data_IF_967675332771
#
_entry.id   IF_967675332771
#
_cell.length_a   1.000
_cell.length_b   1.000
_cell.length_c   1.000
_cell.angle_alpha   90.00
_cell.angle_beta   90.00
_cell.angle_gamma   90.00
#
_symmetry.space_group_name_H-M   'P 1'
#
loop_
_entity.id
_entity.type
_entity.pdbx_description
1 polymer ?
#
# COMPACT_ATOMS: atom_id res chain seq x y z
N UNK A 1 28.55 17.48 7.27
CA UNK A 1 28.16 15.84 7.00
C UNK A 1 28.45 15.05 6.33
N UNK A 2 29.05 14.19 6.74
CA UNK A 2 30.38 13.25 6.61
C UNK A 2 29.61 12.05 5.31
N UNK A 3 30.36 12.33 4.35
CA UNK A 3 29.76 11.02 2.92
C UNK A 3 29.32 9.46 3.60
N UNK A 4 30.30 9.28 4.61
CA UNK A 4 29.71 7.77 5.23
C UNK A 4 28.56 7.76 5.84
N UNK A 5 28.09 9.11 6.38
CA UNK A 5 26.59 8.70 6.59
C UNK A 5 25.46 8.62 5.38
N UNK A 6 25.43 9.56 4.47
CA UNK A 6 24.85 9.28 2.63
C UNK A 6 25.18 7.71 2.67
N UNK A 7 26.78 7.00 2.71
CA UNK A 7 26.99 5.55 1.77
C UNK A 7 26.27 4.76 2.33
N UNK A 8 25.97 5.15 4.35
CA UNK A 8 25.25 3.96 5.19
C UNK A 8 23.79 3.75 4.94
N UNK A 9 23.13 5.20 5.01
CA UNK A 9 22.21 5.64 4.76
C UNK A 9 21.44 4.70 3.85
N UNK A 10 22.27 4.78 2.07
CA UNK A 10 21.97 4.59 0.92
C UNK A 10 22.29 2.68 1.08
N UNK A 11 22.85 2.12 1.98
CA UNK A 11 23.04 0.59 2.01
C UNK A 11 22.02 0.10 2.58
N UNK A 12 21.60 1.09 3.49
CA UNK A 12 20.28 0.81 4.76
C UNK A 12 19.24 0.99 3.70
N UNK A 13 18.97 1.62 3.06
CA UNK A 13 17.80 1.46 2.06
C UNK A 13 17.97 0.94 0.95
N UNK A 14 19.06 0.01 0.40
CA UNK A 14 19.45 -0.67 -0.54
C UNK A 14 18.68 -2.29 -0.03
N UNK A 15 19.39 -2.87 1.43
CA UNK A 15 18.78 -3.42 2.76
C UNK A 15 17.34 -3.69 2.64
N UNK A 16 16.45 -2.44 2.84
CA UNK A 16 15.26 -2.46 2.77
C UNK A 16 14.26 -3.04 2.11
N UNK A 17 14.79 -2.80 0.71
CA UNK A 17 14.00 -2.84 -0.26
C UNK A 17 14.41 -3.38 -1.34
N UNK A 18 15.46 -4.54 -0.65
CA UNK A 18 15.87 -5.80 -1.62
C UNK A 18 15.98 -7.01 -1.12
N UNK A 19 15.80 -6.91 0.31
CA UNK A 19 15.86 -8.09 1.21
C UNK A 19 14.26 -8.34 1.93
N UNK A 20 13.61 -7.42 2.27
CA UNK A 20 12.61 -7.59 3.14
C UNK A 20 11.13 -8.13 2.21
N UNK A 21 10.84 -9.15 2.70
CA UNK A 21 9.67 -9.33 2.10
C UNK A 21 8.52 -9.57 3.52
N UNK A 22 7.49 -9.07 3.75
CA UNK A 22 6.58 -9.14 4.61
C UNK A 22 4.95 -8.74 4.32
N UNK A 23 4.08 -9.28 4.16
CA UNK A 23 2.54 -9.28 3.78
C UNK A 23 2.72 -8.47 2.45
N UNK A 24 3.47 -8.74 1.95
CA UNK A 24 3.45 -8.02 0.61
C UNK A 24 2.71 -8.43 -0.65
N UNK A 25 1.60 -7.47 -1.10
CA UNK A 25 0.43 -7.63 -1.66
C UNK A 25 0.69 -7.67 -2.88
N UNK A 26 1.28 -6.73 -4.09
CA UNK A 26 0.93 -7.06 -5.43
C UNK A 26 2.08 -7.56 -5.76
N UNK A 27 3.25 -7.34 -5.27
CA UNK A 27 4.73 -7.57 -4.53
C UNK A 27 5.07 -9.37 -4.71
N UNK A 28 3.82 -10.31 -4.08
CA UNK A 28 3.73 -11.49 -3.75
C UNK A 28 3.45 -12.36 -5.21
N UNK A 29 2.74 -11.59 -6.00
CA UNK A 29 2.22 -11.73 -7.47
C UNK A 29 3.02 -11.95 -8.54
N UNK A 30 3.98 -10.71 -8.45
CA UNK A 30 4.81 -10.44 -9.32
C UNK A 30 5.94 -11.25 -9.37
N UNK A 31 6.61 -11.64 -7.84
CA UNK A 31 7.80 -12.26 -7.62
C UNK A 31 7.20 -13.98 -8.09
N UNK A 32 5.99 -14.20 -8.00
CA UNK A 32 5.52 -15.59 -8.31
C UNK A 32 6.00 -15.60 -10.24
N UNK A 33 5.26 -14.49 -10.64
CA UNK A 33 5.54 -14.25 -12.18
C UNK A 33 6.77 -14.54 -12.78
N UNK A 34 7.58 -13.79 -11.59
CA UNK A 34 9.27 -13.79 -11.84
C UNK A 34 9.80 -15.16 -11.77
N UNK A 35 9.34 -15.41 -11.00
CA UNK A 35 10.10 -17.04 -10.52
C UNK A 35 9.10 -18.06 -11.63
N UNK A 36 8.53 -18.30 -12.16
CA UNK A 36 8.20 -18.67 -13.44
C UNK A 36 8.98 -18.25 -15.11
N UNK A 37 8.96 -17.01 -15.26
CA UNK A 37 9.66 -16.44 -16.32
C UNK A 37 11.12 -17.26 -16.35
N UNK A 38 11.80 -16.74 -15.11
CA UNK A 38 13.39 -16.51 -14.68
C UNK A 38 14.08 -17.43 -13.66
N UNK A 39 13.19 -17.90 -12.93
CA UNK A 39 13.65 -19.12 -12.37
C UNK A 39 14.14 -18.82 -10.60
N UNK A 40 14.42 -17.16 -10.66
CA UNK A 40 14.59 -17.06 -9.32
C UNK A 40 14.00 -15.35 -8.98
N UNK A 41 14.42 -15.21 -8.00
CA UNK A 41 13.73 -13.77 -6.97
C UNK A 41 14.26 -13.04 -8.02
N UNK A 42 13.50 -11.85 -8.44
CA UNK A 42 13.58 -10.63 -9.18
C UNK A 42 13.48 -9.40 -7.68
N UNK A 43 13.45 -9.42 -6.78
CA UNK A 43 13.42 -8.91 -5.56
C UNK A 43 13.59 -7.21 -5.96
N UNK A 44 15.18 -7.22 -6.50
CA UNK A 44 15.67 -6.02 -6.49
C UNK A 44 14.67 -5.28 -7.75
N UNK A 45 14.29 -5.85 -8.96
CA UNK A 45 13.67 -5.50 -10.29
C UNK A 45 12.57 -4.86 -9.79
N UNK A 46 11.39 -5.83 -9.40
CA UNK A 46 10.12 -5.56 -8.95
C UNK A 46 10.10 -4.83 -7.83
N UNK A 47 10.72 -4.63 -6.59
CA UNK A 47 10.63 -3.81 -5.74
C UNK A 47 10.98 -2.51 -5.67
N UNK A 48 11.91 -2.08 -6.69
CA UNK A 48 12.08 -0.87 -7.36
C UNK A 48 10.89 -0.29 -8.44
N UNK A 49 10.28 -1.34 -9.04
CA UNK A 49 9.55 -1.05 -9.98
C UNK A 49 8.16 -0.25 -9.46
N UNK A 50 7.75 -1.23 -8.20
CA UNK A 50 7.06 -0.99 -7.35
C UNK A 50 6.78 0.56 -6.56
N UNK A 51 7.91 0.67 -6.33
CA UNK A 51 8.00 1.50 -5.49
C UNK A 51 8.49 3.35 -6.57
N UNK A 52 8.58 2.64 -7.83
CA UNK A 52 8.25 4.22 -9.05
C UNK A 52 7.03 4.24 -8.98
N UNK A 53 6.11 3.29 -9.29
CA UNK A 53 4.93 2.99 -9.44
C UNK A 53 4.17 3.68 -8.40
N UNK A 54 4.53 3.55 -6.98
CA UNK A 54 3.75 3.78 -5.87
C UNK A 54 4.24 5.56 -6.29
N UNK A 55 5.21 6.16 -6.13
CA UNK A 55 5.63 7.33 -6.30
C UNK A 55 4.57 7.96 -7.47
N UNK A 56 4.70 7.68 -8.79
CA UNK A 56 3.87 7.92 -9.53
C UNK A 56 2.74 8.60 -9.35
N UNK A 57 1.88 7.34 -8.61
CA UNK A 57 0.45 7.21 -8.32
C UNK A 57 0.13 8.55 -7.30
N UNK A 58 1.28 8.85 -6.36
CA UNK A 58 1.10 9.81 -5.23
C UNK A 58 1.04 11.25 -5.73
N UNK A 59 2.27 11.03 -6.67
CA UNK A 59 1.81 12.51 -7.62
C UNK A 59 0.83 12.88 -8.18
N UNK A 60 0.54 11.61 -8.96
CA UNK A 60 -0.96 11.67 -10.04
C UNK A 60 -2.18 12.39 -8.45
N UNK A 61 -2.07 11.60 -7.61
CA UNK A 61 -3.04 11.67 -6.38
C UNK A 61 -2.67 13.24 -5.97
N UNK A 62 -1.62 13.61 -5.67
CA UNK A 62 -1.52 14.88 -5.31
C UNK A 62 -1.49 16.44 -6.30
N UNK A 63 -1.87 15.96 -7.42
CA UNK A 63 -1.86 16.82 -8.20
C UNK A 63 -3.06 16.95 -8.73
N UNK A 64 -4.13 16.00 -8.46
CA UNK A 64 -5.61 16.21 -8.59
C UNK A 64 -6.30 16.77 -7.61
N UNK A 65 -5.86 16.61 -6.12
CA UNK A 65 -6.08 18.15 -4.96
C UNK A 65 -5.82 19.16 -5.66
N UNK A 66 -6.59 19.91 -5.97
CA UNK A 66 -6.94 21.29 -6.31
C UNK A 66 -7.49 22.13 -4.92
N UNK A 67 -8.23 21.65 -4.17
CA UNK A 67 -9.23 22.43 -3.36
C UNK A 67 -9.04 21.87 -2.16
N UNK A 68 -8.00 21.95 -1.37
CA UNK A 68 -8.29 20.73 -0.34
C UNK A 68 -9.08 21.21 0.86
N UNK A 69 -9.88 20.30 0.98
CA UNK A 69 -10.97 20.20 2.44
C UNK A 69 -10.92 19.33 3.42
N UNK A 70 -11.21 18.86 4.82
CA UNK A 70 -10.72 18.54 5.84
C UNK A 70 -10.68 16.76 5.36
N UNK A 71 -12.10 16.90 4.90
CA UNK A 71 -12.85 15.76 4.45
C UNK A 71 -11.77 14.92 3.13
N UNK A 72 -11.97 15.94 1.97
CA UNK A 72 -11.57 15.51 0.53
C UNK A 72 -9.82 15.08 1.21
N UNK A 73 -9.38 15.65 1.74
CA UNK A 73 -7.48 15.31 2.18
C UNK A 73 -7.81 14.14 2.73
N UNK A 74 -8.63 14.20 3.87
CA UNK A 74 -8.66 12.91 4.25
C UNK A 74 -8.97 11.49 3.30
N UNK A 75 -9.54 11.59 2.76
CA UNK A 75 -9.76 10.62 1.60
C UNK A 75 -8.80 10.38 0.70
N UNK A 76 -8.21 11.51 0.49
CA UNK A 76 -6.68 11.34 -0.25
C UNK A 76 -5.49 11.10 0.00
N UNK A 77 -5.26 11.08 1.46
CA UNK A 77 -4.39 10.60 2.09
C UNK A 77 -4.87 9.18 2.67
N UNK A 78 -6.14 8.82 2.71
CA UNK A 78 -6.13 7.19 3.04
C UNK A 78 -5.82 6.24 1.67
N UNK A 79 -6.59 7.23 0.50
CA UNK A 79 -6.52 6.65 -0.84
C UNK A 79 -4.61 6.49 -1.13
N UNK A 80 -4.05 7.01 -1.22
CA UNK A 80 -2.51 7.73 -1.05
C UNK A 80 -1.65 6.56 -0.39
N UNK A 81 -2.25 6.58 1.23
CA UNK A 81 -1.31 5.34 1.54
C UNK A 81 -1.42 3.78 1.58
N UNK A 82 -2.96 3.34 0.83
CA UNK A 82 -3.65 2.04 0.44
C UNK A 82 -2.92 2.11 -0.63
N UNK A 83 -2.32 2.72 -1.39
CA UNK A 83 -2.21 2.73 -2.68
C UNK A 83 -0.37 2.50 -2.53
N UNK A 84 0.09 3.09 -1.88
CA UNK A 84 1.93 2.99 -1.70
C UNK A 84 1.64 1.30 -0.79
N UNK A 85 0.91 1.59 0.69
CA UNK A 85 0.98 0.00 0.82
C UNK A 85 0.45 -1.65 0.03
N UNK A 86 -0.05 -1.27 -0.87
CA UNK A 86 -0.59 -2.44 -1.53
C UNK A 86 0.59 -2.12 -2.75
N UNK A 87 1.15 -1.55 -3.16
CA UNK A 87 2.76 -1.41 -3.91
C UNK A 87 3.88 -2.00 -2.81
N UNK A 88 4.45 -2.11 -1.59
CA UNK A 88 5.18 -2.30 -1.22
C UNK A 88 5.56 -3.49 -0.86
N UNK A 89 6.95 -4.04 -0.46
CA UNK A 89 7.36 -5.53 -0.49
C UNK A 89 7.40 -6.10 0.86
N UNK A 90 7.08 -4.73 2.09
CA UNK A 90 6.88 -4.82 3.39
C UNK A 90 6.09 -3.91 4.19
N UNK A 91 5.00 -4.51 4.82
CA UNK A 91 3.72 -4.08 5.46
C UNK A 91 3.49 -4.96 7.06
N UNK A 92 3.95 -3.59 7.75
CA UNK A 92 3.82 -4.21 9.33
C UNK A 92 2.61 -4.03 9.79
N UNK A 93 1.95 -4.34 11.05
CA UNK A 93 0.35 -3.87 11.28
C UNK A 93 0.24 -2.48 12.33
N UNK A 94 1.39 -2.30 12.43
CA UNK A 94 1.87 -1.13 13.22
C UNK A 94 1.37 0.08 11.88
N UNK A 95 2.17 0.17 10.50
CA UNK A 95 1.66 0.71 9.16
C UNK A 95 0.64 0.96 9.17
N UNK A 96 -0.71 0.49 9.45
CA UNK A 96 -2.08 0.78 9.79
C UNK A 96 -2.27 1.88 10.04
N UNK A 97 -1.66 2.49 11.34
CA UNK A 97 -1.88 3.23 12.18
C UNK A 97 -2.30 4.85 11.48
N UNK A 98 -1.62 5.31 10.38
CA UNK A 98 -2.26 6.32 9.98
C UNK A 98 -3.72 6.38 9.15
N UNK A 99 -3.83 4.82 8.46
CA UNK A 99 -4.95 4.31 7.56
C UNK A 99 -6.13 4.30 8.60
N UNK A 100 -6.09 3.74 9.54
CA UNK A 100 -6.79 4.00 10.96
C UNK A 100 -7.20 5.47 10.91
N UNK A 101 -6.39 6.59 11.18
CA UNK A 101 -7.08 7.92 11.56
C UNK A 101 -6.87 9.06 10.59
N UNK A 102 -6.32 8.15 9.19
CA UNK A 102 -7.40 8.95 8.05
C UNK A 102 -8.70 8.86 7.46
N UNK A 103 -8.95 7.22 8.05
CA UNK A 103 -10.35 6.90 7.85
C UNK A 103 -11.52 7.48 8.79
N UNK A 104 -11.23 8.18 9.67
CA UNK A 104 -11.81 9.29 10.98
C UNK A 104 -12.27 9.99 10.05
N UNK A 105 -11.99 10.57 8.76
CA UNK A 105 -12.47 11.89 8.43
C UNK A 105 -13.01 11.45 6.94
N UNK A 106 -13.22 10.27 6.84
CA UNK A 106 -13.71 9.59 5.53
C UNK A 106 -14.77 8.54 5.96
N UNK A 107 -15.77 8.22 5.07
CA UNK A 107 -17.24 7.06 5.08
C UNK A 107 -16.35 5.49 4.90
N UNK A 108 -15.21 5.67 4.26
CA UNK A 108 -14.54 3.99 4.41
C UNK A 108 -13.85 3.46 5.40
N UNK A 109 -14.26 2.64 6.16
CA UNK A 109 -13.75 1.40 7.28
C UNK A 109 -13.11 0.29 6.81
N UNK A 110 -12.63 0.12 5.45
CA UNK A 110 -11.91 -1.14 5.02
C UNK A 110 -10.18 -0.74 5.91
N UNK A 111 -9.77 -0.14 6.28
CA UNK A 111 -8.87 0.10 6.94
C UNK A 111 -8.64 -0.45 8.63
N UNK A 112 -9.90 -0.14 9.04
CA UNK A 112 -10.11 -0.94 10.34
C UNK A 112 -10.35 -2.48 10.12
N UNK A 113 -10.75 -3.16 9.06
CA UNK A 113 -10.68 -3.98 8.41
C UNK A 113 -9.11 -4.75 8.46
N UNK A 114 -8.33 -4.10 7.93
CA UNK A 114 -7.28 -4.42 6.83
C UNK A 114 -6.17 -4.50 8.38
N UNK A 115 -6.59 -3.40 9.71
CA UNK A 115 -5.91 -3.66 11.14
C UNK A 115 -6.51 -4.57 12.06
N UNK A 116 -7.45 -5.38 11.22
CA UNK A 116 -7.67 -6.80 12.37
C UNK A 116 -6.93 -7.62 11.64
N UNK A 117 -6.98 -7.66 10.48
CA UNK A 117 -6.42 -8.96 9.54
C UNK A 117 -5.12 -8.80 8.97
N UNK A 118 -4.41 -7.75 9.11
CA UNK A 118 -2.51 -8.10 9.22
C UNK A 118 -2.17 -8.87 10.59
N UNK A 119 -2.30 -9.08 11.74
CA UNK A 119 -1.76 -9.85 12.43
C UNK A 119 -2.12 -11.09 11.74
N UNK A 120 -2.74 -11.79 11.17
CA UNK A 120 -2.93 -12.96 10.57
C UNK A 120 -1.20 -13.11 9.92
N UNK A 121 -0.74 -12.06 9.36
CA UNK A 121 0.81 -12.49 8.68
C UNK A 121 1.71 -12.69 10.16
N UNK A 122 1.89 -12.23 10.73
CA UNK A 122 2.72 -12.97 12.04
C UNK A 122 2.73 -14.63 12.28
N UNK A 123 1.70 -15.22 11.49
CA UNK A 123 1.40 -16.69 10.99
C UNK A 123 2.89 -16.86 10.80
N UNK A 124 3.45 -16.13 10.15
CA UNK A 124 5.23 -16.65 9.48
C UNK A 124 6.12 -16.19 10.74
N UNK A 125 6.18 -15.98 11.67
CA UNK A 125 6.71 -16.25 13.12
C UNK A 125 6.39 -17.52 13.79
N UNK A 126 5.35 -18.45 13.25
CA UNK A 126 5.25 -19.79 14.47
C UNK A 126 6.55 -20.65 14.09
N UNK A 127 7.43 -20.73 13.75
CA UNK A 127 8.72 -21.46 13.65
C UNK A 127 9.78 -20.62 14.20
N UNK A 128 10.87 -21.06 14.15
CA UNK A 128 12.52 -20.79 13.82
C UNK A 128 12.86 -20.10 12.75
N UNK A 129 12.02 -20.95 11.52
CA UNK A 129 12.32 -21.13 10.23
C UNK A 129 11.35 -19.88 9.54
N UNK A 130 11.70 -18.93 9.23
CA UNK A 130 10.64 -17.68 8.80
C UNK A 130 9.85 -18.54 7.42
N UNK A 131 8.78 -18.66 7.47
CA UNK A 131 8.11 -18.42 6.09
C UNK A 131 6.12 -17.66 6.19
N UNK A 132 6.53 -17.15 5.19
CA UNK A 132 5.01 -16.93 5.36
C UNK A 132 4.02 -17.93 4.98
N UNK A 133 3.00 -17.44 5.01
CA UNK A 133 1.52 -18.20 4.96
C UNK A 133 0.80 -17.55 3.53
N UNK A 134 1.00 -17.95 2.44
CA UNK A 134 0.52 -16.58 1.26
C UNK A 134 -1.08 -16.93 0.90
N UNK A 135 -1.16 -18.25 1.82
CA UNK A 135 -3.03 -18.32 1.93
C UNK A 135 -3.60 -17.29 3.19
N UNK A 136 -2.73 -17.02 4.09
CA UNK A 136 -3.56 -16.20 4.99
C UNK A 136 -3.29 -14.69 4.20
N UNK A 137 -2.46 -14.40 3.77
CA UNK A 137 -2.04 -13.39 2.92
C UNK A 137 -3.09 -12.81 2.22
N UNK A 138 -3.02 -13.46 1.28
CA UNK A 138 -4.10 -13.45 0.33
C UNK A 138 -5.77 -13.32 0.21
N UNK A 139 -6.00 -14.34 2.22
CA UNK A 139 -7.36 -14.02 2.36
C UNK A 139 -7.28 -12.87 3.08
N UNK A 140 -6.23 -11.99 3.97
CA UNK A 140 -6.29 -11.18 4.11
C UNK A 140 -6.78 -9.69 2.89
N UNK A 141 -5.47 -9.93 2.12
CA UNK A 141 -6.14 -8.99 0.96
C UNK A 141 -6.84 -9.18 0.59
N UNK A 142 -7.75 -10.22 -0.25
CA UNK A 142 -8.71 -10.65 -0.67
C UNK A 142 -10.11 -9.68 0.04
N UNK A 143 -10.60 -10.24 1.49
CA UNK A 143 -10.98 -9.62 2.56
C UNK A 143 -11.12 -7.93 2.23
N UNK A 144 -9.51 -7.23 3.03
CA UNK A 144 -9.67 -5.76 2.34
C UNK A 144 -10.04 -5.26 1.36
N UNK A 145 -9.54 -5.76 -0.03
CA UNK A 145 -9.91 -5.26 -1.28
C UNK A 145 -11.49 -5.29 -1.63
N UNK A 146 -12.24 -6.39 -1.22
CA UNK A 146 -13.28 -6.94 -1.29
C UNK A 146 -14.18 -5.89 -0.11
N UNK A 147 -13.91 -5.35 0.95
CA UNK A 147 -14.49 -4.32 1.46
C UNK A 147 -14.30 -2.97 0.91
N UNK A 148 -13.37 -3.05 0.37
CA UNK A 148 -13.09 -1.76 -0.40
C UNK A 148 -13.75 -1.38 -1.05
N UNK A 149 -13.61 -2.51 -2.40
CA UNK A 149 -14.47 -2.44 -2.99
C UNK A 149 -15.87 -2.14 -3.01
N UNK A 150 -16.75 -3.09 -1.62
CA UNK A 150 -18.12 -2.84 -1.54
C UNK A 150 -18.60 -1.53 -0.69
N UNK A 151 -17.60 -1.08 -0.18
CA UNK A 151 -17.67 0.26 0.33
C UNK A 151 -17.80 1.54 -1.14
N UNK A 152 -16.86 1.32 -2.01
CA UNK A 152 -16.88 2.68 -2.99
C UNK A 152 -17.75 2.19 -4.37
N UNK A 153 -18.26 0.86 -4.09
CA UNK A 153 -19.88 0.97 -5.16
C UNK A 153 -20.94 1.07 -4.22
N UNK A 154 -21.15 1.33 -2.85
CA UNK A 154 -22.23 1.66 -2.18
C UNK A 154 -22.39 3.20 -1.33
N UNK A 155 -20.96 3.51 -1.15
CA UNK A 155 -20.59 5.05 -1.22
C UNK A 155 -21.00 5.86 -2.01
N UNK A 156 -20.55 7.68 -1.60
CA UNK A 156 -20.64 8.29 -2.63
C UNK A 156 -19.04 8.25 -3.26
N UNK A 157 -18.57 8.43 -4.34
CA UNK A 157 -17.24 8.51 -4.79
C UNK A 157 -16.92 10.28 -4.25
N UNK A 158 -15.52 9.99 -4.01
CA UNK A 158 -14.77 11.02 -3.77
C UNK A 158 -14.84 12.62 -3.82
N UNK A 159 -15.13 13.18 -3.04
CA UNK A 159 -15.04 14.82 -3.35
C UNK A 159 -14.32 15.33 -4.95
N UNK A 160 -13.35 14.78 -4.76
CA UNK A 160 -12.79 15.64 -6.44
C UNK A 160 -13.64 14.75 -8.14
N UNK A 161 -13.76 13.77 -7.62
CA UNK A 161 -14.30 12.93 -8.70
C UNK A 161 -15.90 13.69 -9.09
N UNK A 162 -16.52 14.58 -8.12
CA UNK A 162 -17.74 14.83 -8.28
C UNK A 162 -17.61 16.33 -8.78
N UNK A 163 -16.49 16.73 -8.27
CA UNK A 163 -15.83 18.28 -9.36
C UNK A 163 -15.80 18.40 -10.63
N UNK A 164 -14.99 17.81 -10.87
CA UNK A 164 -14.86 17.50 -12.73
C UNK A 164 -16.32 17.22 -13.44
N UNK A 165 -17.18 17.43 -13.14
CA UNK A 165 -18.91 17.21 -13.96
C UNK A 165 -19.29 19.10 -13.68
N UNK A 166 -19.14 19.83 -12.64
CA UNK A 166 -19.59 21.53 -12.32
C UNK A 166 -18.32 22.15 -13.01
N UNK A 167 -17.48 21.91 -13.49
CA UNK A 167 -16.19 22.66 -14.15
C UNK A 167 -16.69 22.68 -15.71
N UNK A 168 -17.20 21.86 -16.21
CA UNK A 168 -17.93 21.17 -18.31
C UNK A 168 -19.29 22.49 -18.26
N UNK A 169 -20.06 22.60 -17.30
CA UNK A 169 -21.50 22.98 -17.38
C UNK A 169 -21.75 24.87 -17.48
N UNK A 170 -20.56 25.90 -17.44
CA UNK A 170 -20.33 26.87 -16.91
C UNK A 170 -19.52 27.41 -18.52
#
# INVERSE_FOLDING_TARGET
MSLDLFSNFGRSLDLYFHTFEFNASFYYLLRAAGYWLVGYNLIATIGTGLALTAGLLLLLLAWREHQPTVASLGQTLLLALTLYYLLATTVHPWYLTPLIAFACFTPYRYSIVWSGMVWLSYAAYQTPVYSENLLLVSLEYGLVIGVLVWEVVLLKPMGWVTDAHHIRTN
#
